data_IF_513105046516
#
_entry.id   IF_513105046516
#
_cell.length_a   1.000
_cell.length_b   1.000
_cell.length_c   1.000
_cell.angle_alpha   90.00
_cell.angle_beta   90.00
_cell.angle_gamma   90.00
#
_symmetry.space_group_name_H-M   'P 1'
#
loop_
_entity.id
_entity.type
_entity.pdbx_description
1 polymer ?
#
# COMPACT_ATOMS: atom_id res chain seq x y z
N UNK A 1 4.50 17.35 10.17
CA UNK A 1 4.90 17.35 8.87
C UNK A 1 3.78 16.51 7.49
N UNK A 2 3.75 16.63 6.50
CA UNK A 2 2.51 15.86 5.81
C UNK A 2 2.83 14.56 5.33
N UNK A 3 1.96 14.10 6.42
CA UNK A 3 1.70 12.31 6.23
C UNK A 3 1.66 11.71 5.34
N UNK A 4 2.55 11.05 4.40
CA UNK A 4 2.39 10.77 3.39
C UNK A 4 0.95 10.06 2.96
N UNK A 5 0.21 9.42 2.04
CA UNK A 5 -0.44 8.79 1.48
C UNK A 5 0.21 8.02 0.64
N UNK A 6 0.11 6.51 1.02
CA UNK A 6 1.01 5.26 -0.29
C UNK A 6 0.27 4.39 -0.70
N UNK A 7 0.23 4.20 -2.05
CA UNK A 7 -0.46 2.74 -2.45
C UNK A 7 0.16 1.78 -3.06
N UNK A 8 -0.21 0.07 -2.34
CA UNK A 8 0.19 -0.65 -2.93
C UNK A 8 -0.73 -1.53 -3.55
N UNK A 9 -0.36 -2.18 -4.92
CA UNK A 9 -1.04 -3.24 -5.71
C UNK A 9 -0.93 -2.95 -6.74
N UNK A 10 -2.00 -3.35 -8.06
CA UNK A 10 -2.50 -3.57 -9.48
C UNK A 10 -1.95 -2.53 -10.19
N UNK A 11 -1.01 -1.93 -10.89
CA UNK A 11 -1.42 -0.48 -11.60
C UNK A 11 -2.70 -0.04 -12.02
N UNK A 12 -3.49 -0.90 -12.61
CA UNK A 12 -4.69 -0.77 -13.02
C UNK A 12 -5.72 -0.02 -12.32
N UNK A 13 -5.72 -0.73 -11.25
CA UNK A 13 -6.70 -0.24 -9.59
C UNK A 13 -6.12 1.17 -9.31
N UNK A 14 -5.19 1.62 -9.07
CA UNK A 14 -3.79 2.49 -8.54
C UNK A 14 -3.68 3.67 -9.46
N UNK A 15 -3.89 3.58 -10.63
CA UNK A 15 -3.49 5.20 -11.62
C UNK A 15 -3.66 5.94 -11.58
N UNK A 16 -5.06 6.02 -10.83
CA UNK A 16 -6.05 7.30 -10.54
C UNK A 16 -5.64 8.36 -9.12
N UNK A 17 -5.08 7.35 -8.32
CA UNK A 17 -4.62 7.90 -7.16
C UNK A 17 -3.51 8.86 -7.03
N UNK A 18 -2.53 8.69 -8.37
CA UNK A 18 -1.55 9.86 -8.28
C UNK A 18 -1.64 10.67 -8.53
N UNK A 19 -2.79 11.10 -9.44
CA UNK A 19 -3.52 12.50 -9.51
C UNK A 19 -4.19 13.18 -7.98
N UNK A 20 -4.23 12.35 -6.99
CA UNK A 20 -4.75 12.58 -5.93
C UNK A 20 -3.33 12.86 -5.01
N UNK A 21 -1.85 12.79 -5.41
CA UNK A 21 -0.51 13.19 -4.69
C UNK A 21 -0.83 11.83 -4.18
N UNK A 22 -0.42 10.65 -4.27
CA UNK A 22 -0.81 9.43 -3.21
C UNK A 22 0.48 9.04 -4.01
N UNK A 23 1.57 8.46 -3.53
CA UNK A 23 2.37 7.56 -3.82
C UNK A 23 2.42 5.84 -4.08
N UNK A 24 2.39 6.11 -5.49
CA UNK A 24 2.10 4.25 -5.85
C UNK A 24 2.81 3.89 -6.43
N UNK A 25 3.38 2.51 -5.29
CA UNK A 25 4.08 1.46 -5.55
C UNK A 25 3.68 0.15 -6.60
N UNK A 26 3.22 0.02 -7.41
CA UNK A 26 2.85 -0.80 -8.30
C UNK A 26 3.50 -2.41 -8.23
N UNK A 27 2.39 -3.13 -7.89
CA UNK A 27 2.76 -4.91 -7.39
C UNK A 27 2.17 -5.81 -7.84
N UNK A 28 2.17 -6.82 -8.96
CA UNK A 28 1.43 -7.79 -8.89
C UNK A 28 1.56 -9.48 -8.37
N UNK A 29 2.63 -9.56 -7.77
CA UNK A 29 3.31 -10.77 -7.04
C UNK A 29 3.47 -10.34 -5.87
N UNK A 30 3.08 -11.28 -4.94
CA UNK A 30 3.47 -11.53 -3.52
C UNK A 30 5.12 -10.94 -2.75
N UNK A 31 6.16 -10.71 -3.55
CA UNK A 31 7.28 -10.64 -3.33
C UNK A 31 7.09 -9.31 -3.87
N UNK A 32 6.85 -9.00 -4.72
CA UNK A 32 6.65 -7.28 -4.89
C UNK A 32 5.95 -6.30 -3.99
N UNK A 33 4.90 -7.04 -3.63
CA UNK A 33 3.65 -6.02 -3.00
C UNK A 33 4.89 -6.27 -1.18
N UNK A 34 5.79 -7.06 -0.95
CA UNK A 34 5.94 -7.00 0.31
C UNK A 34 7.46 -6.24 0.24
N UNK A 35 8.26 -6.38 -1.08
CA UNK A 35 9.07 -5.32 -1.49
C UNK A 35 8.42 -3.91 -0.98
N UNK A 36 7.53 -3.90 -2.12
CA UNK A 36 7.10 -2.65 -2.18
C UNK A 36 6.64 -2.04 -0.27
N UNK A 37 6.12 -2.49 0.33
CA UNK A 37 5.89 -2.53 1.88
C UNK A 37 7.02 -1.90 2.24
N UNK A 38 8.11 -2.75 2.40
CA UNK A 38 9.07 -2.86 3.01
C UNK A 38 9.57 -1.34 2.62
N UNK A 39 10.18 -1.25 1.21
CA UNK A 39 10.27 0.24 0.94
C UNK A 39 9.54 1.42 1.27
N UNK A 40 8.46 1.38 1.82
CA UNK A 40 7.85 2.68 2.35
C UNK A 40 8.44 3.86 2.72
N UNK A 41 7.93 4.70 2.82
CA UNK A 41 8.78 5.92 3.64
C UNK A 41 8.17 5.75 4.85
N UNK A 42 8.90 6.00 5.93
CA UNK A 42 8.91 5.79 7.55
C UNK A 42 7.72 7.21 7.61
N UNK A 43 7.52 7.97 7.47
CA UNK A 43 6.53 8.96 7.72
C UNK A 43 5.50 8.72 6.87
N UNK A 44 5.48 7.61 6.18
CA UNK A 44 3.69 6.88 5.38
C UNK A 44 2.27 6.45 6.57
N UNK A 45 1.38 7.39 6.88
CA UNK A 45 0.53 7.33 7.60
C UNK A 45 -0.31 6.28 7.66
N UNK A 46 -1.04 6.67 5.96
CA UNK A 46 -2.25 5.13 5.35
C UNK A 46 -1.50 4.74 4.16
N UNK A 47 -1.81 3.41 4.22
CA UNK A 47 -1.52 3.20 2.83
C UNK A 47 -2.76 2.05 2.09
N UNK A 48 -3.11 2.93 1.19
CA UNK A 48 -4.03 1.91 0.25
C UNK A 48 -3.69 0.75 -0.30
N UNK A 49 -4.47 -0.46 0.10
CA UNK A 49 -4.26 -1.72 -0.51
C UNK A 49 -5.10 -2.49 -1.52
N UNK A 50 -4.95 -2.85 -2.57
CA UNK A 50 -5.74 -3.24 -3.56
C UNK A 50 -6.35 -4.83 -2.44
N UNK A 51 -7.23 -5.71 -2.99
CA UNK A 51 -7.79 -6.93 -1.83
C UNK A 51 -6.43 -7.74 -2.14
N UNK A 52 -6.07 -7.90 -3.49
CA UNK A 52 -4.69 -9.06 -3.00
C UNK A 52 -3.60 -8.53 -2.72
N UNK A 53 -2.87 -7.05 -2.37
CA UNK A 53 -1.99 -6.81 -1.76
C UNK A 53 -2.59 -6.91 -0.21
N UNK A 54 -3.70 -6.79 0.23
CA UNK A 54 -4.39 -6.49 1.78
C UNK A 54 -3.70 -8.54 2.03
N UNK A 55 -4.06 -9.03 1.30
CA UNK A 55 -4.40 -10.68 0.72
C UNK A 55 -2.87 -11.14 1.54
N UNK A 56 -1.67 -11.09 0.54
CA UNK A 56 -0.33 -10.68 0.46
C UNK A 56 0.48 -10.60 1.69
N UNK A 57 -0.23 -9.60 2.09
CA UNK A 57 0.43 -8.40 3.38
C UNK A 57 0.07 -9.42 4.52
N UNK A 58 -1.12 -10.01 5.05
CA UNK A 58 -1.71 -10.02 6.18
C UNK A 58 -1.10 -10.44 7.40
N UNK A 59 0.34 -11.43 6.94
CA UNK A 59 1.37 -11.74 8.12
C UNK A 59 1.42 -10.59 8.65
N UNK A 60 1.89 -9.02 8.23
CA UNK A 60 2.99 -8.04 8.29
C UNK A 60 1.66 -6.86 8.67
N UNK A 61 0.41 -6.89 8.13
CA UNK A 61 -0.63 -6.17 9.21
C UNK A 61 -0.77 -6.41 10.45
N UNK A 62 -0.91 -7.80 11.08
CA UNK A 62 -1.10 -7.83 12.09
C UNK A 62 0.33 -7.64 13.26
N UNK A 63 1.08 -6.70 12.78
CA UNK A 63 1.98 -5.72 13.64
C UNK A 63 1.29 -4.26 13.73
N UNK A 64 1.37 -4.04 15.18
CA UNK A 64 0.45 -3.16 15.97
C UNK A 64 1.55 -1.86 15.65
N UNK A 65 2.86 -1.89 15.21
CA UNK A 65 3.52 -0.96 14.58
C UNK A 65 3.60 -0.26 13.56
N UNK A 66 2.58 -1.45 12.24
CA UNK A 66 2.04 -1.14 11.42
C UNK A 66 1.68 0.42 10.90
N UNK A 67 1.59 0.82 9.51
CA UNK A 67 0.60 2.13 9.54
C UNK A 67 -0.61 2.10 8.88
N UNK A 68 -1.19 2.48 9.30
CA UNK A 68 -3.34 2.68 9.12
C UNK A 68 -3.03 1.95 7.67
N UNK A 69 -3.78 0.78 7.77
CA UNK A 69 -4.39 0.11 6.08
C UNK A 69 -5.65 0.59 5.84
N UNK A 70 -6.27 0.86 4.10
CA UNK A 70 -7.71 0.62 3.81
C UNK A 70 -7.18 -0.33 2.94
N UNK A 71 -8.45 -1.29 2.61
CA UNK A 71 -8.55 -1.84 1.78
C UNK A 71 -9.46 -1.50 0.55
N UNK A 72 -9.25 -1.14 -0.77
CA UNK A 72 -10.20 -1.01 -1.66
C UNK A 72 -11.44 -2.37 -1.71
N UNK A 73 -12.72 -1.68 -2.17
CA UNK A 73 -13.57 -2.93 -2.43
C UNK A 73 -12.96 -3.60 -3.23
N UNK A 74 -13.85 -5.36 -3.50
CA UNK A 74 -13.28 -6.21 -4.54
C UNK A 74 -14.70 -6.25 -5.37
#
# INVERSE_FOLDING_TARGET
MFDTIAAIGEQALLDGFRLAGVSVFAGSTDEEILHAWTALPRDTAIVILTPRSAQALEPVLADPRSPMTVVLPS
#
